data_IF_851089690581
#
_entry.id   IF_851089690581
#
_cell.length_a   1.000
_cell.length_b   1.000
_cell.length_c   1.000
_cell.angle_alpha   90.00
_cell.angle_beta   90.00
_cell.angle_gamma   90.00
#
_symmetry.space_group_name_H-M   'P 1'
#
loop_
_entity.id
_entity.type
_entity.pdbx_description
1 polymer ?
#
# COMPACT_ATOMS: atom_id res chain seq x y z
N UNK A 1 -1.11 -11.66 -19.37
CA UNK A 1 -1.58 -11.25 -17.73
C UNK A 1 -0.55 -11.78 -16.77
N UNK A 2 -0.95 -13.48 -16.91
CA UNK A 2 0.60 -13.80 -15.95
C UNK A 2 1.80 -13.72 -16.82
N UNK A 3 1.80 -13.96 -17.58
CA UNK A 3 3.67 -13.77 -18.58
C UNK A 3 4.30 -12.45 -18.15
N UNK A 4 2.94 -11.30 -18.30
CA UNK A 4 3.72 -9.93 -17.80
C UNK A 4 3.84 -9.74 -16.19
N UNK A 5 3.31 -10.44 -15.38
CA UNK A 5 3.76 -10.67 -13.98
C UNK A 5 4.67 -11.22 -14.01
N UNK A 6 5.71 -11.86 -14.52
CA UNK A 6 6.72 -13.06 -14.56
C UNK A 6 5.94 -14.15 -13.96
N UNK A 7 4.98 -14.79 -14.21
CA UNK A 7 4.11 -15.95 -13.92
C UNK A 7 3.45 -15.70 -12.32
N UNK A 8 2.49 -16.61 -12.16
CA UNK A 8 1.81 -16.86 -11.29
C UNK A 8 1.94 -16.24 -9.95
N UNK A 9 3.13 -16.57 -9.46
CA UNK A 9 3.63 -15.99 -7.87
C UNK A 9 3.26 -14.63 -8.21
N UNK A 10 4.15 -13.56 -8.69
CA UNK A 10 4.00 -12.39 -8.91
C UNK A 10 2.15 -11.44 -8.74
N UNK A 11 1.47 -12.00 -9.98
CA UNK A 11 0.49 -11.71 -9.83
C UNK A 11 -0.46 -11.86 -8.78
N UNK A 12 0.08 -12.90 -7.93
CA UNK A 12 -0.62 -12.91 -6.85
C UNK A 12 -0.31 -12.47 -5.65
N UNK A 13 1.27 -12.24 -5.29
CA UNK A 13 1.81 -10.76 -4.63
C UNK A 13 0.92 -9.25 -5.37
N UNK A 14 0.62 -9.32 -6.98
CA UNK A 14 0.56 -8.39 -6.62
C UNK A 14 -1.41 -7.50 -5.85
N UNK A 15 -2.05 -8.77 -6.48
CA UNK A 15 -3.32 -9.49 -6.01
C UNK A 15 -3.30 -9.08 -4.51
N UNK A 16 -2.69 -9.91 -3.78
CA UNK A 16 -2.57 -9.49 -2.62
C UNK A 16 -2.27 -8.24 -1.57
N UNK A 17 -1.23 -7.93 -2.19
CA UNK A 17 -1.06 -6.59 -2.18
C UNK A 17 -2.24 -5.14 -2.03
N UNK A 18 -2.37 -5.29 -2.88
CA UNK A 18 -3.66 -4.33 -3.73
C UNK A 18 -5.20 -4.99 -3.07
N UNK A 19 -5.22 -5.98 -2.48
CA UNK A 19 -6.42 -6.39 -2.09
C UNK A 19 -6.25 -5.91 -0.78
N UNK A 20 -5.23 -5.96 0.14
CA UNK A 20 -4.98 -5.33 1.35
C UNK A 20 -5.11 -4.02 1.48
N UNK A 21 -4.99 -3.02 0.04
CA UNK A 21 -4.95 -1.41 0.15
C UNK A 21 -6.37 -1.52 0.27
N UNK A 22 -7.44 -2.02 -0.69
CA UNK A 22 -8.90 -1.84 -0.97
C UNK A 22 -9.41 -2.40 0.41
N UNK A 23 -8.83 -3.29 1.49
CA UNK A 23 -9.45 -3.54 2.62
C UNK A 23 -9.12 -2.40 3.72
N UNK A 24 -8.10 -1.53 3.69
CA UNK A 24 -7.93 -0.41 4.45
C UNK A 24 -8.79 1.09 3.72
N UNK A 25 -8.52 1.11 2.51
CA UNK A 25 -9.43 2.07 2.00
C UNK A 25 -11.10 1.67 2.12
N UNK A 26 -11.69 0.49 2.27
CA UNK A 26 -13.23 0.54 2.68
C UNK A 26 -13.02 0.89 4.57
N UNK A 27 -12.00 0.16 5.05
CA UNK A 27 -12.18 0.63 6.59
C UNK A 27 -11.89 2.07 7.04
N UNK A 28 -10.96 2.98 6.28
CA UNK A 28 -11.15 4.14 6.05
C UNK A 28 -11.86 5.22 5.92
N UNK A 29 -12.46 4.62 4.74
CA UNK A 29 -13.67 5.78 4.36
C UNK A 29 -15.12 5.42 4.68
N UNK A 30 -15.14 3.77 4.17
CA UNK A 30 -17.07 3.38 4.83
C UNK A 30 -16.89 2.95 6.19
N UNK A 31 -16.22 2.57 6.63
CA UNK A 31 -16.01 1.75 8.14
C UNK A 31 -15.53 2.67 8.86
N UNK A 32 -15.14 4.12 8.92
CA UNK A 32 -14.41 5.07 9.49
C UNK A 32 -14.15 4.79 10.90
N UNK A 33 -15.62 5.18 11.57
CA UNK A 33 -16.01 5.03 12.98
C UNK A 33 -15.34 3.57 13.84
N UNK A 34 -16.01 2.67 13.36
CA UNK A 34 -15.01 1.22 13.49
C UNK A 34 -13.63 1.13 13.64
N UNK A 35 -12.93 1.56 12.66
CA UNK A 35 -11.45 2.12 12.46
C UNK A 35 -10.64 2.90 14.00
N UNK A 36 -11.31 3.97 13.94
CA UNK A 36 -11.00 5.06 14.73
C UNK A 36 -11.38 4.54 15.98
N UNK A 37 -11.97 3.89 16.74
CA UNK A 37 -12.55 3.01 17.97
C UNK A 37 -11.66 1.77 17.96
N UNK A 38 -11.38 1.07 17.26
CA UNK A 38 -10.47 0.09 17.19
C UNK A 38 -8.79 0.48 17.98
N UNK A 39 -8.76 1.84 17.19
CA UNK A 39 -7.23 2.23 17.38
C UNK A 39 -7.00 2.96 18.41
N UNK A 40 -8.47 3.59 19.74
CA UNK A 40 -8.44 4.14 20.70
C UNK A 40 -8.58 5.56 19.94
N UNK A 41 -8.66 6.47 18.93
CA UNK A 41 -8.41 7.66 18.40
C UNK A 41 -9.99 8.47 18.55
N UNK A 42 -9.92 9.30 19.01
CA UNK A 42 -11.02 10.42 18.92
C UNK A 42 -11.52 10.69 18.06
N UNK A 43 -13.23 11.07 18.06
CA UNK A 43 -13.92 10.82 16.96
C UNK A 43 -13.31 12.29 15.54
N UNK A 44 -12.33 12.72 16.38
CA UNK A 44 -11.85 14.72 15.80
C UNK A 44 -10.65 13.64 14.35
N UNK A 45 -10.35 12.27 14.50
CA UNK A 45 -9.47 11.82 13.67
C UNK A 45 -10.19 11.08 12.31
N UNK A 46 -11.37 11.26 12.13
CA UNK A 46 -11.94 10.37 11.12
C UNK A 46 -11.84 11.23 10.30
N UNK A 47 -11.81 12.54 10.49
CA UNK A 47 -11.19 13.29 8.94
C UNK A 47 -10.10 13.07 8.35
N UNK A 48 -8.93 12.88 9.12
CA UNK A 48 -7.65 12.95 8.27
C UNK A 48 -7.39 10.46 8.30
N UNK A 49 -8.36 10.39 9.01
CA UNK A 49 -8.58 8.76 8.55
C UNK A 49 -9.64 8.45 7.46
N UNK A 50 -10.21 9.39 6.92
CA UNK A 50 -10.49 9.38 5.10
C UNK A 50 -9.81 9.90 4.58
N UNK A 51 -8.99 10.85 4.60
CA UNK A 51 -7.99 11.24 3.67
C UNK A 51 -7.32 10.28 3.52
N UNK A 52 -6.12 9.26 4.51
CA UNK A 52 -5.08 8.70 4.28
C UNK A 52 -5.96 7.51 3.95
N UNK A 53 -7.74 6.77 3.83
CA UNK A 53 -8.26 6.03 2.83
C UNK A 53 -8.40 6.21 1.57
N UNK A 54 -8.55 7.95 1.13
CA UNK A 54 -8.67 8.53 -0.50
C UNK A 54 -7.31 8.30 -1.03
N UNK A 55 -6.04 7.98 0.01
CA UNK A 55 -4.68 7.77 -0.70
C UNK A 55 -5.17 6.59 -1.18
N UNK A 56 -6.00 5.40 -0.45
CA UNK A 56 -5.33 4.10 -0.57
C UNK A 56 -6.49 3.66 -2.07
N UNK A 57 -7.37 4.36 -2.04
CA UNK A 57 -8.39 4.04 -3.05
C UNK A 57 -7.93 4.51 -4.45
N UNK A 58 -6.92 5.47 -4.62
CA UNK A 58 -5.94 6.31 -5.44
C UNK A 58 -5.27 4.88 -6.25
N UNK A 59 -4.17 4.54 -5.14
CA UNK A 59 -3.88 3.51 -4.87
C UNK A 59 -4.04 1.87 -6.20
N UNK A 60 -4.89 1.70 -5.30
CA UNK A 60 -6.42 0.83 -6.11
C UNK A 60 -6.80 1.04 -7.27
N UNK A 61 -7.13 2.17 -7.55
CA UNK A 61 -7.62 2.60 -9.19
C UNK A 61 -6.43 2.53 -10.07
N UNK A 62 -5.30 2.76 -9.80
CA UNK A 62 -4.03 2.84 -10.56
C UNK A 62 -3.73 1.52 -10.46
N UNK A 63 -3.96 0.61 -9.95
CA UNK A 63 -3.48 -0.76 -9.91
C UNK A 63 -4.37 -1.30 -10.80
N UNK A 64 -5.66 -0.92 -10.68
CA UNK A 64 -6.61 -2.05 -11.74
C UNK A 64 -6.34 -1.06 -12.77
N UNK A 65 -6.23 -0.10 -13.22
CA UNK A 65 -6.22 0.91 -14.54
C UNK A 65 -4.82 0.07 -15.21
N UNK A 66 -3.47 -0.08 -14.23
CA UNK A 66 -2.58 -1.00 -15.11
C UNK A 66 -2.61 -2.18 -15.36
N UNK A 67 -3.74 -3.15 -14.87
CA UNK A 67 -4.06 -4.44 -14.91
C UNK A 67 -4.96 -4.73 -15.94
N UNK A 68 -5.75 -3.82 -16.28
CA UNK A 68 -7.09 -3.82 -17.28
C UNK A 68 -7.10 -2.81 -17.75
N UNK A 69 -7.15 -1.30 -17.77
CA UNK A 69 -7.26 -0.23 -18.90
C UNK A 69 -6.19 -0.27 -19.73
N UNK A 70 -4.99 0.17 -19.35
CA UNK A 70 -3.48 0.23 -19.58
C UNK A 70 -3.04 -0.71 -21.25
N UNK A 71 -2.91 -0.34 -22.03
CA UNK A 71 -2.22 -1.10 -23.23
C UNK A 71 -1.25 -1.44 -22.86
N UNK A 72 -0.54 -1.32 -22.58
CA UNK A 72 0.96 -1.69 -21.95
C UNK A 72 1.41 -2.34 -20.46
N UNK A 73 0.64 -1.94 -19.70
CA UNK A 73 0.10 -2.98 -18.83
C UNK A 73 1.06 -2.67 -17.87
N UNK A 74 2.21 -3.79 -17.62
CA UNK A 74 3.39 -2.96 -16.45
C UNK A 74 4.40 -2.16 -16.80
N UNK A 75 4.39 -2.03 -17.67
CA UNK A 75 5.63 -1.54 -19.01
C UNK A 75 6.05 -0.17 -18.54
N UNK A 76 7.06 0.62 -18.14
CA UNK A 76 6.73 1.70 -17.37
C UNK A 76 6.21 2.47 -16.05
N UNK A 77 5.66 1.56 -15.64
CA UNK A 77 5.34 1.74 -14.32
C UNK A 77 5.93 1.44 -13.36
N UNK A 78 7.39 1.96 -13.12
CA UNK A 78 8.35 1.84 -12.41
C UNK A 78 8.38 3.34 -10.83
N UNK A 79 7.53 4.64 -11.26
CA UNK A 79 7.33 5.22 -10.57
C UNK A 79 6.11 5.13 -9.88
N UNK A 80 5.41 4.44 -10.20
CA UNK A 80 4.12 3.78 -9.49
C UNK A 80 4.98 2.59 -8.31
N UNK A 81 4.69 1.61 -8.95
CA UNK A 81 5.68 0.71 -8.08
C UNK A 81 6.69 1.24 -6.96
N UNK A 82 7.73 2.20 -7.13
CA UNK A 82 8.40 2.81 -6.07
C UNK A 82 7.93 3.35 -5.27
N UNK A 83 6.67 4.40 -5.52
CA UNK A 83 5.89 5.35 -5.13
C UNK A 83 5.30 4.79 -4.00
N UNK A 84 4.21 3.35 -4.15
CA UNK A 84 3.78 2.58 -3.16
C UNK A 84 4.87 1.80 -2.38
N UNK A 85 6.17 1.36 -2.90
CA UNK A 85 7.19 1.21 -1.79
C UNK A 85 7.91 1.79 -0.93
N UNK A 86 7.79 3.17 -1.14
CA UNK A 86 8.31 4.11 -0.31
C UNK A 86 7.39 4.64 0.58
N UNK A 87 5.98 4.59 -0.13
CA UNK A 87 4.95 4.67 1.27
C UNK A 87 4.84 3.67 1.95
N UNK A 88 4.59 2.58 1.89
CA UNK A 88 4.80 1.71 2.58
C UNK A 88 5.98 1.67 3.83
N UNK A 89 7.03 2.02 3.42
CA UNK A 89 8.08 1.47 4.17
C UNK A 89 8.22 2.68 4.88
N UNK A 90 8.19 4.16 4.58
CA UNK A 90 7.91 5.03 5.20
C UNK A 90 6.53 5.17 6.21
N UNK A 91 5.62 4.56 6.17
CA UNK A 91 4.29 4.38 7.14
C UNK A 91 4.73 3.78 8.42
N UNK A 92 5.05 2.19 7.76
CA UNK A 92 6.10 1.23 8.31
C UNK A 92 6.87 1.74 9.60
N UNK A 93 7.97 3.10 9.34
CA UNK A 93 9.30 3.21 9.85
C UNK A 93 8.68 4.75 10.79
N UNK A 94 7.78 4.72 9.82
CA UNK A 94 7.17 6.30 11.17
C UNK A 94 6.29 5.51 12.20
N UNK A 95 5.43 4.42 12.02
CA UNK A 95 4.69 3.26 13.11
C UNK A 95 5.35 3.11 14.31
N UNK A 96 6.91 2.32 14.15
CA UNK A 96 7.55 1.75 14.06
C UNK A 96 7.86 2.70 15.17
N UNK A 97 8.40 4.03 14.93
CA UNK A 97 9.03 5.53 15.76
C UNK A 97 8.05 5.70 16.82
N UNK A 98 6.60 6.02 16.53
CA UNK A 98 5.53 6.33 17.36
C UNK A 98 5.62 5.36 18.11
N UNK A 99 5.62 3.99 17.87
CA UNK A 99 5.55 2.77 19.00
C UNK A 99 6.38 3.00 20.20
N UNK A 100 7.44 3.12 19.34
CA UNK A 100 8.70 3.34 20.36
C UNK A 100 8.74 4.64 21.13
N UNK A 101 8.13 5.58 20.95
CA UNK A 101 7.83 6.81 21.69
C UNK A 101 7.10 6.72 22.87
N UNK A 102 6.04 6.13 22.72
CA UNK A 102 5.09 5.42 23.49
C UNK A 102 4.39 6.72 23.95
N UNK A 103 4.50 7.90 23.44
CA UNK A 103 3.84 9.15 24.17
C UNK A 103 2.54 9.56 23.68
N UNK A 104 2.03 9.96 22.52
CA UNK A 104 1.31 10.42 21.20
C UNK A 104 0.63 9.80 20.86
N UNK A 105 -0.52 9.73 20.62
CA UNK A 105 -0.96 9.07 19.86
C UNK A 105 -1.59 7.06 19.84
N UNK A 106 -0.95 6.69 21.01
CA UNK A 106 -0.84 5.44 21.07
C UNK A 106 -1.09 5.07 22.68
N UNK A 107 -2.12 4.75 23.07
CA UNK A 107 -2.94 4.18 24.18
C UNK A 107 -3.04 2.60 24.36
N UNK A 108 -3.78 1.75 25.50
CA UNK A 108 -3.88 0.83 25.75
C UNK A 108 -4.64 -0.21 24.37
N UNK A 109 -5.67 1.10 24.06
CA UNK A 109 -5.94 -0.34 23.01
C UNK A 109 -5.34 0.07 21.39
N UNK A 110 -4.29 0.93 21.24
CA UNK A 110 -3.87 0.91 20.36
C UNK A 110 -3.24 -0.31 19.84
N UNK A 111 -3.95 -0.63 18.39
CA UNK A 111 -3.82 -2.26 17.72
C UNK A 111 -1.99 -2.36 17.28
N UNK A 112 -1.54 -3.89 17.24
CA UNK A 112 -0.08 -3.84 17.11
C UNK A 112 -0.09 -4.21 15.28
N UNK A 113 -1.87 -3.67 15.00
CA UNK A 113 -1.84 -3.88 13.55
C UNK A 113 -1.24 -2.60 12.38
N UNK A 114 -1.36 -1.35 13.04
CA UNK A 114 -1.08 0.02 13.23
C UNK A 114 0.81 -0.30 12.26
N UNK A 115 1.59 -1.31 12.98
CA UNK A 115 3.00 -1.36 12.51
C UNK A 115 3.11 -2.62 11.19
N UNK A 116 2.54 -3.76 11.76
CA UNK A 116 2.76 -4.90 11.49
C UNK A 116 2.03 -4.88 9.62
N UNK A 117 0.97 -4.44 9.40
CA UNK A 117 0.08 -4.48 8.27
C UNK A 117 1.38 -3.52 7.57
N UNK A 118 1.77 -1.90 7.54
CA UNK A 118 2.57 -1.94 6.35
C UNK A 118 4.01 -2.07 6.45
N UNK A 119 4.05 -3.13 7.33
CA UNK A 119 5.22 -4.21 7.71
C UNK A 119 4.98 -4.94 6.42
N UNK A 120 4.60 -6.03 6.21
CA UNK A 120 4.01 -6.66 5.23
C UNK A 120 3.66 -6.28 4.27
N UNK A 121 2.94 -5.32 3.87
CA UNK A 121 2.61 -4.50 2.92
C UNK A 121 4.05 -4.03 2.47
N UNK A 122 4.94 -3.30 2.92
CA UNK A 122 5.95 -3.14 2.56
C UNK A 122 7.25 -4.23 1.86
N UNK A 123 7.38 -5.40 2.43
CA UNK A 123 7.63 -6.34 1.97
C UNK A 123 7.30 -7.05 0.30
N UNK A 124 6.08 -7.07 0.53
CA UNK A 124 4.80 -7.52 -0.94
C UNK A 124 5.60 -6.28 -2.04
N UNK A 125 5.66 -5.38 -1.64
CA UNK A 125 5.63 -3.99 -2.38
C UNK A 125 7.41 -4.25 -2.68
N UNK A 126 8.12 -4.37 -1.58
CA UNK A 126 9.48 -4.64 -2.09
C UNK A 126 9.85 -5.85 -3.07
N UNK A 127 8.93 -7.13 -2.70
CA UNK A 127 9.07 -8.11 -3.65
C UNK A 127 8.63 -8.03 -5.09
N UNK A 128 7.48 -6.91 -5.48
CA UNK A 128 6.98 -6.55 -6.75
C UNK A 128 8.08 -5.83 -7.64
N UNK A 129 8.33 -4.58 -6.92
CA UNK A 129 9.59 -3.93 -7.09
C UNK A 129 10.95 -4.70 -7.91
N UNK A 130 11.25 -5.54 -6.97
CA UNK A 130 12.53 -6.70 -7.66
C UNK A 130 12.04 -7.62 -8.50
N UNK A 131 11.02 -8.18 -8.55
CA UNK A 131 10.50 -9.53 -9.35
C UNK A 131 10.10 -9.05 -10.46
N UNK A 132 9.21 -7.95 -11.03
CA UNK A 132 8.80 -7.59 -12.23
C UNK A 132 9.82 -5.86 -12.90
N UNK A 133 11.01 -5.90 -11.84
CA UNK A 133 12.03 -5.42 -12.26
C UNK A 133 12.42 -5.03 -13.80
N UNK A 134 12.10 -6.03 -15.16
CA UNK A 134 12.53 -6.07 -15.86
C UNK A 134 11.46 -5.71 -16.81
N UNK A 135 9.98 -5.56 -16.36
CA UNK A 135 8.91 -4.86 -17.11
C UNK A 135 8.73 -3.47 -16.47
N UNK A 136 8.77 -2.82 -15.28
CA UNK A 136 8.57 -1.48 -14.97
C UNK A 136 9.50 -0.99 -15.41
N UNK A 137 10.72 -1.12 -15.17
CA UNK A 137 12.16 -0.62 -15.70
C UNK A 137 12.22 -0.43 -17.37
N UNK A 138 11.41 -0.85 -18.42
CA UNK A 138 11.63 -1.42 -19.30
C UNK A 138 12.36 0.00 -20.24
N UNK A 139 11.70 1.39 -20.03
CA UNK A 139 12.50 2.11 -20.80
C UNK A 139 13.16 2.93 -20.34
N UNK A 140 14.03 2.42 -18.67
CA UNK A 140 14.76 3.31 -18.61
C UNK A 140 16.56 2.26 -18.74
N UNK A 141 16.05 1.08 -19.48
CA UNK A 141 16.98 0.16 -20.05
C UNK A 141 17.55 0.67 -21.36
N UNK A 142 15.95 0.83 -22.15
CA UNK A 142 16.45 1.08 -23.55
C UNK A 142 16.81 2.54 -24.15
N UNK A 143 16.42 3.23 -22.72
CA UNK A 143 17.78 4.60 -23.39
C UNK A 143 19.32 4.88 -22.44
N UNK A 144 20.06 3.74 -22.37
CA UNK A 144 21.26 4.05 -22.63
C UNK A 144 22.05 2.87 -24.51
#
# INVERSE_FOLDING_TARGET
MIDEFNGITYLVIFIIHFAGYAFYAFRCVLSTKAFVDQYGMGDGAAIITRFFGGIFVGSVLMALNIMFIRSEGLEGSWAFFNLIFLQNLCVFLVSLFANRQGSLGTNEKTSIEGYIAPGVLTLLSALLCYGLADKIYWNLILCK
#
